data_IF_494071619247
#
_entry.id   IF_494071619247
#
_cell.length_a   1.000
_cell.length_b   1.000
_cell.length_c   1.000
_cell.angle_alpha   90.00
_cell.angle_beta   90.00
_cell.angle_gamma   90.00
#
_symmetry.space_group_name_H-M   'P 1'
#
loop_
_entity.id
_entity.type
_entity.pdbx_description
1 polymer ?
#
# COMPACT_ATOMS: atom_id res chain seq x y z
N UNK A 1 20.99 13.37 60.41
CA UNK A 1 20.86 11.85 60.09
C UNK A 1 19.36 11.53 59.39
N UNK A 2 19.29 11.83 57.91
CA UNK A 2 17.83 11.57 57.46
C UNK A 2 18.05 10.86 55.51
N UNK A 3 18.43 9.82 55.14
CA UNK A 3 18.65 9.67 53.68
C UNK A 3 17.19 9.36 53.26
N UNK A 4 16.69 9.62 51.57
CA UNK A 4 15.85 8.91 51.51
C UNK A 4 15.59 10.01 50.37
N UNK A 5 16.25 9.10 48.78
CA UNK A 5 15.57 8.16 47.72
C UNK A 5 15.19 8.85 46.94
N UNK A 6 15.83 8.43 46.07
CA UNK A 6 16.06 8.58 43.84
C UNK A 6 14.53 8.19 43.86
N UNK A 7 13.78 9.18 42.98
CA UNK A 7 13.77 7.80 41.63
C UNK A 7 13.08 8.72 40.31
N UNK A 8 13.90 8.59 39.45
CA UNK A 8 13.39 9.36 38.18
C UNK A 8 12.35 7.83 37.28
N UNK A 9 11.58 8.84 36.68
CA UNK A 9 10.91 7.70 35.45
C UNK A 9 10.42 8.24 34.39
N UNK A 10 11.45 8.06 33.09
CA UNK A 10 11.40 8.22 31.77
C UNK A 10 9.98 7.64 31.36
N UNK A 11 9.02 8.04 31.29
CA UNK A 11 8.15 7.16 30.63
C UNK A 11 8.35 7.13 28.68
N UNK A 12 8.95 6.37 28.62
CA UNK A 12 9.05 6.00 27.11
C UNK A 12 8.44 4.93 26.94
N UNK A 13 7.16 5.34 25.90
CA UNK A 13 6.21 4.31 25.69
C UNK A 13 5.95 4.80 24.53
N UNK A 14 6.69 3.39 24.01
CA UNK A 14 6.15 3.01 22.19
C UNK A 14 5.21 1.85 22.19
N UNK A 15 3.90 2.25 21.94
CA UNK A 15 2.80 1.39 21.64
C UNK A 15 2.48 0.84 20.45
N UNK A 16 3.43 0.13 19.75
CA UNK A 16 2.95 -0.76 18.36
C UNK A 16 1.98 -1.61 18.84
N UNK A 17 0.55 -1.26 18.86
CA UNK A 17 -0.51 -1.79 18.65
C UNK A 17 -0.24 -2.99 17.71
N UNK A 18 -0.01 -4.03 17.30
CA UNK A 18 -0.05 -5.25 16.58
C UNK A 18 -1.52 -5.54 16.49
N UNK A 19 -2.24 -4.99 15.52
CA UNK A 19 -3.27 -5.55 14.60
C UNK A 19 -3.03 -5.52 13.93
N UNK A 20 -2.81 -7.07 13.29
CA UNK A 20 -2.75 -7.71 11.82
C UNK A 20 -3.91 -7.18 11.00
N UNK A 21 -4.34 -6.06 10.61
CA UNK A 21 -5.36 -5.24 9.29
C UNK A 21 -4.99 -6.25 8.12
N UNK A 22 -5.66 -7.36 7.97
CA UNK A 22 -5.06 -7.82 6.72
C UNK A 22 -6.28 -7.39 5.80
N UNK A 23 -6.17 -6.27 5.56
CA UNK A 23 -6.37 -5.75 4.51
C UNK A 23 -7.12 -6.56 3.21
N UNK A 24 -8.54 -6.97 2.83
CA UNK A 24 -8.74 -7.26 1.69
C UNK A 24 -7.77 -6.85 0.24
N UNK A 25 -7.42 -8.02 -0.11
CA UNK A 25 -6.57 -8.25 -1.57
C UNK A 25 -7.39 -7.95 -2.16
N UNK A 26 -7.87 -6.99 -3.41
CA UNK A 26 -8.71 -7.55 -4.35
C UNK A 26 -8.04 -7.80 -5.54
N UNK A 27 -8.34 -8.68 -6.57
CA UNK A 27 -7.75 -9.43 -7.59
C UNK A 27 -8.77 -8.24 -9.15
N UNK A 28 -8.06 -7.58 -9.69
CA UNK A 28 -8.55 -6.83 -10.72
C UNK A 28 -7.58 -6.84 -11.82
N UNK A 29 -8.73 -7.25 -12.67
CA UNK A 29 -8.49 -7.03 -14.36
C UNK A 29 -7.64 -5.94 -14.94
N UNK A 30 -6.83 -5.52 -15.08
CA UNK A 30 -6.09 -4.20 -15.83
C UNK A 30 -5.97 -4.04 -17.17
N UNK A 31 -6.29 -3.16 -17.93
CA UNK A 31 -6.16 -3.02 -19.91
C UNK A 31 -5.35 -1.82 -19.97
N UNK A 32 -4.07 -1.45 -20.46
CA UNK A 32 -3.31 -0.93 -21.12
C UNK A 32 -3.80 -0.22 -21.98
N UNK A 33 -4.38 0.85 -22.44
CA UNK A 33 -4.94 1.25 -23.89
C UNK A 33 -4.13 1.72 -25.00
N UNK A 34 -2.57 1.83 -24.61
CA UNK A 34 -1.82 2.08 -25.36
C UNK A 34 -1.19 0.55 -26.36
N UNK A 35 -0.84 -0.06 -25.12
CA UNK A 35 0.30 -1.32 -25.60
C UNK A 35 -0.69 -2.47 -25.84
N UNK A 36 -1.99 -2.20 -25.39
CA UNK A 36 -3.12 -3.58 -25.24
C UNK A 36 -2.39 -4.54 -24.88
N UNK A 37 -1.74 -4.22 -23.46
CA UNK A 37 -1.65 -5.54 -22.32
C UNK A 37 -2.96 -4.88 -21.36
N UNK A 38 -3.40 -7.11 -21.30
CA UNK A 38 -4.56 -6.93 -20.07
C UNK A 38 -4.05 -7.94 -19.06
N UNK A 39 -3.52 -7.35 -17.97
CA UNK A 39 -3.07 -8.37 -16.99
C UNK A 39 -3.46 -8.37 -15.46
N UNK A 40 -4.21 -9.15 -15.02
CA UNK A 40 -4.55 -9.51 -13.65
C UNK A 40 -3.51 -8.51 -12.59
N UNK A 41 -4.06 -7.76 -11.69
CA UNK A 41 -3.14 -7.26 -10.58
C UNK A 41 -3.93 -7.70 -9.49
N UNK A 42 -2.82 -7.14 -8.33
CA UNK A 42 -3.75 -6.91 -6.70
C UNK A 42 -3.58 -5.54 -6.45
N UNK A 43 -4.65 -5.22 -5.27
CA UNK A 43 -4.94 -4.06 -5.20
C UNK A 43 -5.01 -3.99 -3.32
N UNK A 44 -4.46 -3.80 -2.11
CA UNK A 44 -4.38 -4.02 -1.22
C UNK A 44 -4.80 -2.74 -0.28
N UNK A 45 -6.13 -2.51 -0.19
CA UNK A 45 -5.99 -1.20 0.53
C UNK A 45 -6.69 -0.15 -0.58
N UNK A 46 -7.01 -0.45 -1.70
CA UNK A 46 -6.90 0.73 -2.92
C UNK A 46 -5.77 0.72 -3.35
N UNK A 47 -4.79 0.05 -2.63
CA UNK A 47 -3.07 0.24 -3.53
C UNK A 47 -2.34 -1.10 -4.02
N UNK A 48 -1.92 -0.39 -5.49
CA UNK A 48 -1.05 -1.40 -6.10
C UNK A 48 -0.18 -2.42 -5.68
N UNK A 49 -0.39 -3.43 -5.09
CA UNK A 49 0.56 -4.43 -4.64
C UNK A 49 1.79 -4.13 -5.36
N UNK A 50 3.00 -4.30 -5.50
CA UNK A 50 4.50 -3.57 -5.50
C UNK A 50 4.04 -5.14 -7.35
N UNK A 51 4.73 -4.20 -8.37
CA UNK A 51 4.75 -4.81 -9.89
C UNK A 51 6.29 -4.37 -10.29
N UNK A 52 6.60 -5.27 -11.52
CA UNK A 52 7.73 -4.94 -12.33
C UNK A 52 6.99 -3.58 -13.26
N UNK A 53 5.64 -4.14 -13.64
CA UNK A 53 5.08 -3.82 -15.12
C UNK A 53 4.06 -2.05 -14.95
N UNK A 54 3.83 -2.27 -13.66
CA UNK A 54 2.78 -0.96 -13.11
C UNK A 54 2.89 -0.10 -11.95
N UNK A 55 2.68 0.91 -12.32
CA UNK A 55 2.40 2.14 -10.87
C UNK A 55 1.39 2.39 -10.85
N UNK A 56 1.32 3.06 -9.48
CA UNK A 56 0.19 3.73 -9.28
C UNK A 56 0.18 4.71 -8.59
N UNK A 57 -0.49 6.30 -9.56
CA UNK A 57 -0.34 7.63 -9.15
C UNK A 57 -1.51 7.98 -8.91
N UNK A 58 -1.88 8.07 -7.30
CA UNK A 58 -3.41 8.64 -7.11
C UNK A 58 -3.96 7.40 -7.26
N UNK A 59 -5.23 7.49 -7.26
CA UNK A 59 -6.06 6.42 -8.20
C UNK A 59 -6.18 5.78 -9.20
N UNK A 60 -5.11 6.07 -9.84
CA UNK A 60 -4.61 5.63 -11.22
C UNK A 60 -3.78 4.78 -11.39
N UNK A 61 -4.07 3.56 -12.05
CA UNK A 61 -2.74 2.55 -12.34
C UNK A 61 -2.40 3.06 -13.98
N UNK A 62 -1.15 2.90 -14.20
CA UNK A 62 -0.39 2.91 -15.28
C UNK A 62 0.16 1.77 -15.55
N UNK A 63 0.87 1.42 -16.83
CA UNK A 63 1.87 0.30 -17.29
C UNK A 63 2.71 1.18 -17.55
N UNK A 64 4.19 0.62 -17.67
CA UNK A 64 5.53 1.27 -17.76
C UNK A 64 6.29 0.61 -19.26
N UNK A 65 4.69 1.12 -20.14
CA UNK A 65 4.97 1.46 -21.62
C UNK A 65 5.38 2.81 -21.82
N UNK A 66 5.40 3.74 -21.17
CA UNK A 66 6.13 5.09 -21.17
C UNK A 66 4.41 6.05 -21.55
N UNK A 67 3.47 5.39 -21.76
CA UNK A 67 2.01 6.04 -21.75
C UNK A 67 2.01 7.16 -20.22
N UNK A 68 1.45 8.16 -20.63
CA UNK A 68 0.57 9.06 -19.80
C UNK A 68 -1.06 8.49 -19.31
N UNK A 69 -1.36 7.71 -19.97
CA UNK A 69 -2.83 7.44 -20.27
C UNK A 69 -2.85 6.27 -19.30
N UNK A 70 -3.98 6.24 -17.96
CA UNK A 70 -3.91 5.91 -17.25
C UNK A 70 -4.62 4.53 -17.90
N UNK A 71 -4.56 2.82 -17.21
CA UNK A 71 -4.96 1.71 -17.42
C UNK A 71 -6.53 1.97 -17.11
N UNK A 72 -7.19 0.78 -17.84
CA UNK A 72 -8.70 0.72 -17.25
C UNK A 72 -9.12 -0.37 -16.64
N UNK A 73 -9.83 -0.33 -15.46
CA UNK A 73 -10.60 -1.50 -14.78
C UNK A 73 -11.20 -2.02 -15.19
N UNK A 74 -11.29 -3.40 -15.06
CA UNK A 74 -12.31 -4.53 -15.09
C UNK A 74 -12.40 -5.26 -13.54
N UNK A 75 -14.03 -4.70 -13.02
CA UNK A 75 -14.28 -5.84 -12.26
C UNK A 75 -15.39 -6.85 -12.57
N UNK A 76 -15.62 -7.83 -12.03
CA UNK A 76 -16.16 -8.72 -12.33
C UNK A 76 -17.79 -9.25 -11.02
#
# INVERSE_FOLDING_TARGET
>A
MAVALVQQHVQNTAEKNGQDIYSPIDEVIVFCPKCKTLETIWLSAGFLVPTRKFRQSGNQVYHDCGSAEPCCFYHF
#
